data_IF_083060305453
#
_entry.id   IF_083060305453
#
_cell.length_a   1.000
_cell.length_b   1.000
_cell.length_c   1.000
_cell.angle_alpha   90.00
_cell.angle_beta   90.00
_cell.angle_gamma   90.00
#
_symmetry.space_group_name_H-M   'P 1'
#
loop_
_entity.id
_entity.type
_entity.pdbx_description
1 polymer ?
#
# COMPACT_ATOMS: atom_id res chain seq x y z
N UNK A 1 8.54 -23.35 0.54
CA UNK A 1 8.50 -22.29 1.24
C UNK A 1 8.05 -20.78 0.99
N UNK A 2 9.47 -20.32 0.00
CA UNK A 2 9.22 -19.50 -0.07
C UNK A 2 8.03 -18.61 -1.46
N UNK A 3 7.20 -19.65 -2.32
CA UNK A 3 6.25 -19.25 -3.06
C UNK A 3 4.98 -18.88 -2.15
N UNK A 4 4.99 -19.28 -1.22
CA UNK A 4 3.59 -19.16 0.19
C UNK A 4 3.79 -17.61 0.74
N UNK A 5 5.03 -17.07 1.07
CA UNK A 5 5.32 -16.34 1.58
C UNK A 5 5.41 -15.13 1.03
N UNK A 6 5.54 -15.39 -0.88
CA UNK A 6 5.48 -13.93 -1.44
C UNK A 6 4.07 -13.78 -1.73
N UNK A 7 3.49 -15.23 -1.71
CA UNK A 7 2.44 -14.72 -2.02
C UNK A 7 1.74 -14.02 -1.06
N UNK A 8 1.71 -14.14 0.37
CA UNK A 8 1.03 -13.73 1.43
C UNK A 8 1.49 -12.06 1.26
N UNK A 9 2.97 -12.08 0.93
CA UNK A 9 3.37 -10.70 0.86
C UNK A 9 2.67 -9.81 -0.30
N UNK A 10 2.21 -10.56 -1.49
CA UNK A 10 1.27 -9.80 -2.35
C UNK A 10 0.00 -9.61 -1.79
N UNK A 11 -0.99 -10.21 -0.94
CA UNK A 11 -2.05 -10.57 -1.07
C UNK A 11 -2.72 -9.57 0.26
N UNK A 12 -1.71 -9.37 1.27
CA UNK A 12 -1.59 -8.58 2.36
C UNK A 12 -1.33 -7.50 2.24
N UNK A 13 -2.47 -6.42 2.85
CA UNK A 13 -2.78 -4.93 3.31
C UNK A 13 -1.84 -4.65 3.39
N UNK A 14 -0.94 -3.64 3.31
CA UNK A 14 0.01 -2.53 3.84
C UNK A 14 -0.31 -1.50 4.67
N UNK A 15 -0.13 -1.76 5.90
CA UNK A 15 -0.25 -0.21 6.64
C UNK A 15 0.15 0.85 5.83
N UNK A 16 1.53 0.78 5.95
CA UNK A 16 1.99 2.04 4.77
C UNK A 16 1.68 2.93 3.40
N UNK A 17 0.66 1.77 3.46
CA UNK A 17 0.29 1.82 1.64
C UNK A 17 -1.33 1.95 1.38
N UNK A 18 -2.58 0.92 2.14
CA UNK A 18 -3.55 0.77 2.52
C UNK A 18 -4.17 0.00 1.36
N UNK A 19 -3.38 -0.64 1.00
CA UNK A 19 -3.90 -1.39 -0.28
C UNK A 19 -2.72 -2.77 -0.37
N UNK A 20 -3.01 -3.46 -1.08
CA UNK A 20 -2.27 -5.05 -1.15
C UNK A 20 -0.98 -4.80 -2.51
N UNK A 21 0.17 -4.99 -2.55
CA UNK A 21 1.07 -4.70 -3.53
C UNK A 21 0.63 -5.38 -4.95
N UNK A 22 -0.42 -6.17 -4.83
CA UNK A 22 -0.64 -7.22 -5.91
C UNK A 22 -1.83 -6.01 -6.46
N UNK A 23 -2.71 -5.22 -5.78
CA UNK A 23 -3.58 -4.31 -6.23
C UNK A 23 -2.85 -2.94 -6.66
N UNK A 24 -2.06 -2.55 -6.16
CA UNK A 24 -0.95 -1.62 -7.04
C UNK A 24 -0.31 -2.06 -8.16
N UNK A 25 -0.05 -3.50 -8.30
CA UNK A 25 0.47 -3.69 -9.97
C UNK A 25 -0.52 -3.72 -11.04
N UNK A 26 -1.73 -4.42 -10.49
CA UNK A 26 -2.65 -5.30 -11.45
C UNK A 26 -3.89 -4.34 -11.46
N UNK A 27 -4.02 -3.66 -10.96
CA UNK A 27 -5.43 -2.41 -10.74
C UNK A 27 -6.56 -3.10 -10.00
N UNK A 28 -6.25 -4.65 -9.56
CA UNK A 28 -7.73 -5.09 -8.86
C UNK A 28 -7.33 -6.07 -7.78
N UNK A 29 -8.01 -5.83 -6.92
CA UNK A 29 -7.51 -6.72 -5.76
C UNK A 29 -7.82 -8.12 -5.81
N UNK A 30 -6.82 -9.44 -5.34
CA UNK A 30 -6.77 -10.30 -6.11
C UNK A 30 -7.91 -11.20 -5.75
N UNK A 31 -8.74 -11.86 -6.69
CA UNK A 31 -9.73 -13.40 -6.24
C UNK A 31 -8.42 -14.03 -6.05
N UNK A 32 -8.54 -14.47 -4.74
CA UNK A 32 -7.55 -16.13 -4.51
C UNK A 32 -8.42 -17.07 -5.19
N UNK A 33 -7.51 -17.85 -6.12
CA UNK A 33 -7.72 -19.54 -6.43
C UNK A 33 -8.30 -20.00 -5.54
N UNK A 34 -7.67 -20.02 -4.16
CA UNK A 34 -9.09 -20.75 -3.29
C UNK A 34 -10.45 -20.42 -3.14
N UNK A 35 -10.45 -18.96 -3.54
CA UNK A 35 -11.99 -18.06 -3.60
C UNK A 35 -12.75 -18.31 -4.77
N UNK A 36 -12.11 -18.94 -5.78
CA UNK A 36 -12.99 -19.21 -7.20
C UNK A 36 -13.03 -21.15 -7.30
N UNK A 37 -12.55 -21.54 -6.41
CA UNK A 37 -12.80 -23.47 -6.57
C UNK A 37 -13.79 -23.33 -5.32
N UNK A 38 -13.51 -22.71 -4.71
CA UNK A 38 -14.81 -22.35 -3.26
C UNK A 38 -15.37 -21.38 -3.56
N UNK A 39 -16.86 -21.11 -4.17
CA UNK A 39 -17.40 -19.60 -4.64
C UNK A 39 -17.33 -18.46 -3.55
N UNK A 40 -16.36 -18.14 -3.14
CA UNK A 40 -16.44 -16.76 -1.90
C UNK A 40 -17.70 -15.98 -1.79
N UNK A 41 -18.18 -15.39 -1.14
CA UNK A 41 -19.00 -14.15 -1.21
C UNK A 41 -18.91 -13.15 -2.46
N UNK A 42 -17.48 -12.75 -2.91
CA UNK A 42 -17.00 -11.87 -4.09
C UNK A 42 -17.55 -12.33 -5.15
N UNK A 43 -17.07 -13.44 -5.51
CA UNK A 43 -17.15 -14.17 -6.62
C UNK A 43 -18.92 -14.32 -6.65
N UNK A 44 -19.43 -14.89 -5.50
CA UNK A 44 -21.01 -15.08 -5.92
C UNK A 44 -21.42 -13.52 -6.30
N UNK A 45 -21.38 -12.20 -5.49
CA UNK A 45 -21.92 -10.88 -5.60
C UNK A 45 -21.62 -10.70 -7.22
N UNK A 46 -20.78 -10.55 -7.56
CA UNK A 46 -19.49 -10.34 -8.92
C UNK A 46 -20.89 -11.17 -9.96
N UNK A 47 -21.08 -12.69 -9.64
CA UNK A 47 -21.80 -13.37 -10.72
C UNK A 47 -23.11 -12.80 -10.91
N UNK A 48 -23.69 -12.04 -9.67
CA UNK A 48 -25.35 -11.96 -9.71
C UNK A 48 -25.07 -10.57 -10.20
N UNK A 49 -24.43 -9.69 -10.70
CA UNK A 49 -24.63 -7.97 -10.59
C UNK A 49 -24.75 -8.06 -12.30
N UNK A 50 -25.04 -7.04 -12.70
CA UNK A 50 -26.16 -7.08 -14.28
C UNK A 50 -23.92 -6.55 -14.89
N UNK A 51 -24.13 -7.00 -15.97
CA UNK A 51 -22.42 -6.62 -16.72
C UNK A 51 -22.67 -5.20 -16.50
N UNK A 52 -23.23 -4.39 -16.84
CA UNK A 52 -22.78 -2.53 -16.79
C UNK A 52 -22.93 -1.94 -15.23
N UNK A 53 -23.26 -2.64 -14.44
CA UNK A 53 -23.01 -2.08 -12.79
C UNK A 53 -21.92 -2.87 -12.55
N UNK A 54 -21.45 -4.13 -13.01
CA UNK A 54 -20.30 -4.93 -12.19
C UNK A 54 -18.97 -3.94 -13.53
N UNK A 55 -19.02 -3.62 -14.55
CA UNK A 55 -17.80 -2.78 -15.16
C UNK A 55 -17.94 -1.32 -14.43
N UNK A 56 -19.16 -0.89 -13.75
CA UNK A 56 -18.91 0.68 -13.10
C UNK A 56 -18.26 0.86 -11.57
N UNK A 57 -18.49 -0.81 -11.17
CA UNK A 57 -17.97 -1.36 -9.69
C UNK A 57 -16.04 -1.55 -10.13
N UNK A 58 -16.14 -2.15 -11.33
CA UNK A 58 -14.67 -2.32 -11.40
C UNK A 58 -13.50 -0.61 -11.69
N UNK A 59 -14.30 0.06 -12.32
CA UNK A 59 -13.69 1.06 -12.87
C UNK A 59 -13.55 2.48 -11.14
N UNK A 60 -14.84 2.17 -10.64
CA UNK A 60 -14.40 2.79 -9.36
C UNK A 60 -13.38 2.31 -8.33
N UNK A 61 -13.47 1.38 -8.30
CA UNK A 61 -12.22 0.30 -7.63
C UNK A 61 -11.06 0.87 -8.46
N UNK A 62 -10.62 0.67 -9.42
CA UNK A 62 -9.73 1.14 -10.35
C UNK A 62 -9.17 2.57 -9.96
N UNK A 63 -10.39 3.35 -10.36
CA UNK A 63 -10.06 5.29 -9.98
C UNK A 63 -9.58 5.09 -8.45
N UNK A 64 -10.42 4.07 -6.83
CA UNK A 64 -9.64 3.88 -6.11
C UNK A 64 -8.09 3.84 -6.04
N UNK A 65 -7.80 3.02 -6.63
CA UNK A 65 -6.54 2.47 -6.84
C UNK A 65 -5.70 3.01 -7.31
N UNK A 66 -5.80 3.55 -8.17
CA UNK A 66 -4.76 5.18 -8.96
C UNK A 66 -4.98 6.28 -7.88
N UNK A 67 -5.68 6.76 -6.97
CA UNK A 67 -5.55 7.62 -6.47
C UNK A 67 -4.82 7.63 -5.52
N UNK A 68 -4.98 6.03 -4.75
CA UNK A 68 -3.82 5.82 -3.94
C UNK A 68 -2.07 5.90 -4.09
N UNK A 69 -2.09 5.50 -5.24
CA UNK A 69 -1.14 5.24 -6.67
C UNK A 69 -0.01 6.73 -6.72
N UNK A 70 -1.03 7.72 -6.62
CA UNK A 70 -0.61 9.27 -6.86
C UNK A 70 -0.27 9.50 -5.51
N UNK A 71 -1.20 9.07 -4.74
CA UNK A 71 -0.37 9.70 -3.34
C UNK A 71 0.59 9.35 -2.77
N UNK A 72 0.78 8.37 -2.81
CA UNK A 72 2.03 7.49 -2.58
C UNK A 72 3.08 8.08 -3.45
N UNK A 73 3.04 7.88 -4.96
CA UNK A 73 3.87 8.65 -5.54
C UNK A 73 4.55 10.28 -5.20
N UNK A 74 3.34 10.93 -4.82
CA UNK A 74 3.66 12.59 -4.18
C UNK A 74 4.34 12.40 -2.84
N UNK A 75 4.19 11.43 -1.95
CA UNK A 75 4.45 11.28 -0.63
C UNK A 75 6.29 10.98 -0.65
N UNK A 76 6.83 10.18 -1.92
CA UNK A 76 7.62 9.39 -2.29
C UNK A 76 8.54 10.67 -2.96
N UNK A 77 7.89 11.54 -3.52
CA UNK A 77 8.21 13.26 -4.57
C UNK A 77 8.71 13.81 -2.93
N UNK A 78 8.30 14.25 -2.13
CA UNK A 78 8.09 15.04 -0.72
C UNK A 78 9.54 15.11 -0.05
N UNK A 79 9.26 13.28 -0.04
CA UNK A 79 10.84 12.72 0.94
C UNK A 79 11.85 13.13 0.48
N UNK A 80 12.05 12.91 -0.86
CA UNK A 80 13.01 12.77 -1.77
C UNK A 80 13.22 13.54 -1.80
N UNK A 81 12.61 15.02 -1.92
CA UNK A 81 13.27 16.54 -2.01
C UNK A 81 13.65 16.94 -0.97
N UNK A 82 13.04 16.63 0.30
CA UNK A 82 13.74 17.04 1.96
C UNK A 82 14.85 16.34 1.83
N UNK A 83 15.06 14.83 1.64
CA UNK A 83 15.96 13.71 1.72
C UNK A 83 17.54 14.34 1.24
N UNK A 84 17.09 15.15 -0.09
CA UNK A 84 18.43 15.81 -0.88
C UNK A 84 19.01 17.04 0.00
N UNK A 85 18.70 17.65 0.58
CA UNK A 85 18.82 18.84 1.34
C UNK A 85 19.55 17.75 2.70
N UNK A 86 19.43 16.90 3.26
CA UNK A 86 19.84 16.44 4.02
C UNK A 86 21.38 16.03 3.53
N UNK A 87 22.63 16.57 4.78
CA UNK A 87 23.83 16.06 4.41
C UNK A 87 24.12 15.27 5.93
N UNK A 88 24.77 14.19 5.09
CA UNK A 88 25.06 13.14 6.01
C UNK A 88 25.96 14.12 7.20
N UNK A 89 25.76 13.75 8.06
CA UNK A 89 27.09 14.46 9.29
C UNK A 89 27.71 13.38 10.17
N UNK A 90 28.66 13.04 9.83
CA UNK A 90 29.45 12.36 11.28
C UNK A 90 30.08 13.12 12.04
N UNK A 91 30.26 12.17 13.17
CA UNK A 91 30.50 13.09 14.67
C UNK A 91 31.75 12.58 15.39
N UNK A 92 32.48 12.88 15.79
CA UNK A 92 33.76 12.03 16.86
C UNK A 92 33.72 12.40 17.64
N UNK A 93 34.01 11.46 18.71
CA UNK A 93 33.69 11.97 20.43
C UNK A 93 34.51 12.43 20.69
N UNK A 94 33.62 13.55 21.66
CA UNK A 94 34.12 15.08 21.88
C UNK A 94 33.28 16.05 21.04
N UNK A 95 32.50 15.90 20.50
CA UNK A 95 31.79 16.68 19.62
C UNK A 95 30.30 17.10 20.66
N UNK A 96 30.10 18.13 20.53
CA UNK A 96 28.65 18.65 20.97
C UNK A 96 27.61 18.92 20.35
N UNK A 97 26.57 18.18 20.25
CA UNK A 97 25.20 17.64 19.97
C UNK A 97 23.97 17.83 20.11
N UNK A 98 23.03 18.45 19.53
CA UNK A 98 21.90 19.20 20.29
C UNK A 98 20.86 17.90 20.11
N UNK A 99 20.63 17.15 21.28
CA UNK A 99 19.50 16.12 21.35
C UNK A 99 18.04 16.68 20.98
N UNK A 100 17.50 16.17 19.91
CA UNK A 100 15.93 16.46 20.24
C UNK A 100 15.42 15.94 21.62
N UNK A 101 14.68 16.69 22.26
CA UNK A 101 13.72 16.46 23.46
C UNK A 101 12.43 16.21 22.83
N UNK A 102 11.82 14.90 22.65
CA UNK A 102 10.48 14.89 22.66
C UNK A 102 10.03 15.02 23.54
N UNK A 103 9.05 15.39 23.65
CA UNK A 103 7.80 15.42 24.70
C UNK A 103 7.11 14.19 24.46
N UNK A 104 7.33 13.33 25.72
CA UNK A 104 6.70 12.08 26.36
C UNK A 104 5.24 12.51 26.49
N UNK A 105 3.73 12.94 25.41
CA UNK A 105 3.21 12.88 26.20
C UNK A 105 2.59 11.69 26.65
N UNK A 106 2.18 11.06 27.82
CA UNK A 106 2.15 9.82 27.83
C UNK A 106 0.15 10.32 28.54
N UNK A 107 -0.49 9.32 27.89
CA UNK A 107 -1.54 9.15 28.18
C UNK A 107 -2.69 10.39 28.96
#
# INVERSE_FOLDING_TARGET
>A
MLPYALHGYCTSVRTSMGATPYSLVYGTEVVLLVEVEIPSLRVLVEVELDDAEWIQSQLDQLNRIEEKRLMALYHGKIKSAFDKKVRPCSFKEGDFVLKKMLSNARD
#
